data_IF_719979391716
#
_entry.id   IF_719979391716
#
_cell.length_a   1.000
_cell.length_b   1.000
_cell.length_c   1.000
_cell.angle_alpha   90.00
_cell.angle_beta   90.00
_cell.angle_gamma   90.00
#
_symmetry.space_group_name_H-M   'P 1'
#
loop_
_entity.id
_entity.type
_entity.pdbx_description
1 polymer ?
#
# COMPACT_ATOMS: atom_id res chain seq x y z
N UNK A 1 -6.83 -14.26 -43.58
CA UNK A 1 -7.59 -12.72 -43.04
C UNK A 1 -8.44 -12.60 -41.57
N UNK A 2 -8.08 -13.94 -40.69
CA UNK A 2 -9.31 -13.89 -39.71
C UNK A 2 -8.12 -13.94 -37.97
N UNK A 3 -7.05 -14.36 -38.45
CA UNK A 3 -6.03 -14.23 -37.19
C UNK A 3 -5.34 -13.45 -36.44
N UNK A 4 -5.74 -12.00 -36.85
CA UNK A 4 -5.38 -10.70 -36.58
C UNK A 4 -6.80 -10.04 -35.64
N UNK A 5 -7.84 -10.55 -35.89
CA UNK A 5 -8.83 -9.65 -34.72
C UNK A 5 -9.10 -10.07 -33.72
N UNK A 6 -8.59 -12.09 -33.66
CA UNK A 6 -8.33 -12.62 -32.55
C UNK A 6 -7.36 -12.17 -31.44
N UNK A 7 -6.27 -11.64 -31.82
CA UNK A 7 -5.27 -10.95 -30.85
C UNK A 7 -5.87 -9.43 -30.19
N UNK A 8 -6.35 -8.76 -31.52
CA UNK A 8 -6.60 -7.47 -31.45
C UNK A 8 -8.00 -7.52 -29.84
N UNK A 9 -8.93 -8.45 -30.45
CA UNK A 9 -9.95 -8.80 -28.79
C UNK A 9 -9.30 -9.03 -27.26
N UNK A 10 -8.23 -9.95 -27.41
CA UNK A 10 -7.46 -10.78 -26.41
C UNK A 10 -6.90 -9.47 -25.72
N UNK A 11 -6.09 -8.78 -26.38
CA UNK A 11 -5.70 -7.16 -26.31
C UNK A 11 -6.68 -6.65 -25.50
N UNK A 12 -7.72 -6.50 -25.92
CA UNK A 12 -8.53 -5.04 -25.10
C UNK A 12 -9.29 -5.78 -24.05
N UNK A 13 -9.41 -6.76 -24.26
CA UNK A 13 -10.20 -7.50 -22.82
C UNK A 13 -9.01 -7.39 -21.68
N UNK A 14 -7.81 -7.49 -21.74
CA UNK A 14 -6.62 -8.19 -20.65
C UNK A 14 -6.34 -6.08 -20.61
N UNK A 15 -6.73 -5.12 -21.35
CA UNK A 15 -6.19 -3.87 -20.78
C UNK A 15 -7.72 -3.06 -20.22
N UNK A 16 -9.13 -3.30 -20.66
CA UNK A 16 -9.62 -3.00 -19.56
C UNK A 16 -9.95 -3.62 -18.09
N UNK A 17 -9.27 -5.03 -18.38
CA UNK A 17 -9.08 -5.54 -17.04
C UNK A 17 -8.15 -4.71 -15.87
N UNK A 18 -6.84 -4.18 -16.47
CA UNK A 18 -6.01 -3.81 -15.96
C UNK A 18 -6.24 -2.15 -15.91
N UNK A 19 -7.08 -1.83 -16.42
CA UNK A 19 -7.45 -0.38 -16.18
C UNK A 19 -8.35 0.05 -15.24
N UNK A 20 -9.51 -1.16 -14.84
CA UNK A 20 -10.51 -1.66 -14.40
C UNK A 20 -9.77 -1.86 -12.65
N UNK A 21 -8.75 -2.77 -12.25
CA UNK A 21 -7.63 -3.08 -11.32
C UNK A 21 -7.11 -1.71 -11.04
N UNK A 22 -6.68 -1.01 -11.86
CA UNK A 22 -6.03 0.57 -11.39
C UNK A 22 -7.08 1.51 -10.75
N UNK A 23 -8.44 1.22 -10.84
CA UNK A 23 -9.44 1.83 -10.49
C UNK A 23 -9.97 1.63 -9.17
N UNK A 24 -9.59 0.60 -8.50
CA UNK A 24 -9.24 0.49 -6.84
C UNK A 24 -8.48 1.22 -6.45
N UNK A 25 -8.78 2.23 -6.34
CA UNK A 25 -7.84 3.97 -6.12
C UNK A 25 -7.78 3.76 -4.35
N UNK A 26 -6.64 3.90 -3.26
CA UNK A 26 -6.44 3.84 -2.32
C UNK A 26 -7.63 4.17 -1.38
N UNK A 27 -8.80 3.95 -0.90
CA UNK A 27 -9.69 3.76 -0.15
C UNK A 27 -8.63 4.88 1.20
N UNK A 28 -9.72 5.71 1.66
CA UNK A 28 -9.24 6.86 2.65
C UNK A 28 -8.91 5.74 3.69
N UNK A 29 -7.68 5.41 4.61
CA UNK A 29 -7.57 5.04 5.61
C UNK A 29 -8.72 5.62 6.60
N UNK A 30 -9.45 4.68 7.21
CA UNK A 30 -10.17 4.76 8.49
C UNK A 30 -9.47 4.58 9.45
N UNK A 31 -9.18 5.41 10.82
CA UNK A 31 -8.37 5.28 11.95
C UNK A 31 -9.37 3.62 12.34
N UNK A 32 -8.70 2.65 13.43
CA UNK A 32 -9.38 2.28 14.31
C UNK A 32 -9.69 2.92 15.53
N UNK A 33 -10.50 3.26 15.76
CA UNK A 33 -10.39 3.77 17.13
C UNK A 33 -10.77 2.53 18.21
N UNK A 34 -10.99 1.44 17.84
CA UNK A 34 -11.26 0.42 18.65
C UNK A 34 -9.72 -0.28 19.21
N UNK A 35 -9.25 0.44 18.54
CA UNK A 35 -7.43 -0.04 18.94
C UNK A 35 -7.11 -1.55 19.13
N UNK A 36 -7.95 -2.17 18.11
CA UNK A 36 -7.88 -3.56 18.32
C UNK A 36 -6.75 -4.51 17.03
N UNK A 37 -6.17 -3.59 16.26
CA UNK A 37 -4.87 -4.19 15.32
C UNK A 37 -3.91 -2.70 15.59
N UNK A 38 -2.71 -3.20 14.17
CA UNK A 38 -1.56 -2.84 14.27
C UNK A 38 -1.75 -1.15 13.57
N UNK A 39 -1.39 -0.47 14.02
CA UNK A 39 -1.20 1.06 13.76
C UNK A 39 -0.02 1.52 13.58
N UNK A 40 0.16 2.82 12.29
CA UNK A 40 1.29 3.54 12.12
C UNK A 40 0.97 4.59 13.50
N UNK A 41 2.49 4.90 14.20
CA UNK A 41 2.08 5.46 15.58
C UNK A 41 2.83 6.97 14.65
N UNK A 42 3.61 6.47 14.20
CA UNK A 42 4.69 8.01 13.97
C UNK A 42 5.45 7.42 12.22
N UNK A 43 5.51 8.55 11.56
CA UNK A 43 6.43 8.39 10.19
C UNK A 43 7.51 9.82 10.04
N UNK A 44 8.71 8.99 9.86
CA UNK A 44 9.50 10.52 9.36
C UNK A 44 10.01 9.92 8.06
N UNK A 45 10.09 10.81 7.08
CA UNK A 45 10.26 10.69 5.53
C UNK A 45 11.64 12.08 4.75
N UNK A 46 12.41 12.58 6.28
CA UNK A 46 13.21 13.73 5.66
C UNK A 46 14.50 13.14 6.65
N UNK A 47 14.87 12.13 6.47
CA UNK A 47 15.99 11.50 7.23
C UNK A 47 17.36 11.97 6.61
N UNK A 48 17.96 12.61 7.38
CA UNK A 48 19.57 12.66 6.55
C UNK A 48 19.81 13.76 5.77
N UNK A 49 18.61 14.74 5.61
CA UNK A 49 18.12 16.01 5.13
C UNK A 49 19.45 17.17 5.83
N UNK A 50 20.08 18.18 5.05
CA UNK A 50 20.13 19.12 6.07
C UNK A 50 19.02 19.61 7.19
N UNK A 51 19.52 19.64 8.33
CA UNK A 51 18.97 19.86 9.94
C UNK A 51 18.40 18.99 10.26
N UNK A 52 18.18 17.70 9.19
CA UNK A 52 17.05 16.26 10.16
C UNK A 52 17.40 16.37 11.34
N UNK A 53 16.18 16.15 12.05
CA UNK A 53 16.51 15.71 13.42
C UNK A 53 17.22 13.79 13.62
N UNK A 54 17.15 13.33 12.96
CA UNK A 54 17.27 11.76 12.31
C UNK A 54 18.10 11.77 11.29
N UNK A 55 18.42 10.81 10.62
CA UNK A 55 19.88 10.39 10.20
C UNK A 55 18.51 9.29 8.90
N UNK A 56 17.68 8.74 9.42
CA UNK A 56 16.97 7.59 8.53
C UNK A 56 15.51 8.08 8.32
N UNK A 57 15.02 7.53 7.36
CA UNK A 57 13.63 7.84 7.05
C UNK A 57 13.07 6.71 8.18
N UNK A 58 12.25 6.62 8.45
CA UNK A 58 11.41 5.24 9.66
C UNK A 58 10.17 5.66 9.28
N UNK A 59 9.22 4.61 9.34
CA UNK A 59 7.77 4.27 10.20
C UNK A 59 7.46 3.68 10.96
N UNK A 60 7.06 3.88 12.10
CA UNK A 60 7.02 2.95 13.57
C UNK A 60 5.17 2.35 13.26
N UNK A 61 5.68 1.13 13.58
CA UNK A 61 4.20 0.01 13.96
C UNK A 61 4.37 -0.04 15.35
N UNK A 62 2.92 0.42 15.51
CA UNK A 62 2.22 -0.16 16.99
C UNK A 62 1.41 -1.11 17.46
N UNK A 63 1.59 -1.46 18.14
CA UNK A 63 0.64 -2.77 18.69
C UNK A 63 -0.23 -2.61 19.90
N UNK A 64 -1.11 -1.50 19.73
CA UNK A 64 -2.16 -0.81 21.56
C UNK A 64 -2.66 -2.20 22.05
N UNK A 65 -2.34 -3.32 21.61
CA UNK A 65 -3.03 -4.74 21.80
C UNK A 65 -2.16 -4.88 23.11
N UNK A 66 -2.83 -5.83 24.05
CA UNK A 66 -2.17 -7.08 25.63
C UNK A 66 -1.43 -8.18 24.83
N UNK A 67 -2.26 -8.42 23.28
CA UNK A 67 -1.75 -9.90 22.99
C UNK A 67 -1.19 -9.67 21.59
N UNK A 68 0.06 -10.74 21.63
CA UNK A 68 1.31 -10.27 19.87
C UNK A 68 0.11 -10.38 18.68
N UNK A 69 0.22 -10.06 18.09
CA UNK A 69 0.03 -9.56 16.56
C UNK A 69 1.01 -10.41 15.52
N UNK A 70 0.64 -11.21 14.85
CA UNK A 70 1.97 -12.11 13.86
C UNK A 70 1.41 -10.87 12.79
N UNK A 71 2.19 -10.85 11.91
CA UNK A 71 3.34 -9.15 10.91
C UNK A 71 3.26 -10.69 9.59
N UNK A 72 3.26 -12.19 9.60
CA UNK A 72 3.52 -12.62 8.65
C UNK A 72 2.82 -12.13 6.92
N UNK A 73 3.45 -11.97 6.20
CA UNK A 73 3.08 -11.65 4.77
C UNK A 73 2.59 -10.02 4.72
N UNK A 74 2.70 -9.12 5.90
CA UNK A 74 2.05 -8.15 5.72
C UNK A 74 3.46 -7.00 5.03
N UNK A 75 2.92 -6.12 4.43
CA UNK A 75 3.67 -5.20 4.04
C UNK A 75 3.18 -3.63 3.94
N UNK A 76 4.27 -2.82 3.82
CA UNK A 76 3.82 -1.47 3.91
C UNK A 76 4.21 -0.48 2.79
N UNK A 77 3.11 -0.11 2.26
CA UNK A 77 2.78 0.37 0.34
C UNK A 77 2.98 1.52 1.19
N UNK A 78 3.77 2.54 0.55
CA UNK A 78 4.58 3.93 0.53
C UNK A 78 5.22 4.46 -1.37
N UNK A 79 5.01 5.53 -1.35
CA UNK A 79 5.03 5.88 -2.93
C UNK A 79 5.76 7.47 -3.24
#
# INVERSE_FOLDING_TARGET
>A
MKRFSACIRVGVVLGLVAVLASLVGALPATANPAGTGVVISQVYGGGGNSGATYTNDFIELYNPTAASIPLTGWSVQYA
#
